data_IF_606445853850
#
_entry.id   IF_606445853850
#
_cell.length_a   1.000
_cell.length_b   1.000
_cell.length_c   1.000
_cell.angle_alpha   90.00
_cell.angle_beta   90.00
_cell.angle_gamma   90.00
#
_symmetry.space_group_name_H-M   'P 1'
#
loop_
_entity.id
_entity.type
_entity.pdbx_description
1 polymer ?
#
# COMPACT_ATOMS: atom_id res chain seq x y z
N UNK A 1 41.66 13.69 -14.82
CA UNK A 1 41.12 14.82 -14.22
C UNK A 1 39.77 15.45 -14.71
N UNK A 2 39.13 15.57 -15.88
CA UNK A 2 38.33 15.46 -16.94
C UNK A 2 36.84 15.17 -16.28
N UNK A 3 36.79 14.11 -15.56
CA UNK A 3 35.66 12.66 -15.67
C UNK A 3 35.17 13.53 -14.00
N UNK A 4 36.06 13.72 -13.19
CA UNK A 4 35.76 14.03 -11.51
C UNK A 4 34.56 15.50 -12.07
N UNK A 5 34.90 16.78 -12.81
CA UNK A 5 34.51 17.76 -12.34
C UNK A 5 32.69 17.66 -13.39
N UNK A 6 32.73 16.60 -14.20
CA UNK A 6 31.09 16.35 -14.83
C UNK A 6 30.46 15.48 -13.77
N UNK A 7 30.59 15.07 -13.08
CA UNK A 7 29.79 14.69 -12.27
C UNK A 7 29.82 15.67 -10.99
N UNK A 8 30.36 16.50 -11.26
CA UNK A 8 30.09 17.72 -10.06
C UNK A 8 28.83 18.35 -10.78
N UNK A 9 29.10 19.08 -12.21
CA UNK A 9 27.98 19.53 -13.02
C UNK A 9 26.69 18.94 -12.83
N UNK A 10 27.08 17.46 -13.10
CA UNK A 10 26.05 16.70 -13.28
C UNK A 10 24.96 16.54 -11.85
N UNK A 11 25.94 16.68 -10.32
CA UNK A 11 25.10 16.55 -9.39
C UNK A 11 24.54 18.30 -8.36
N UNK A 12 25.06 19.08 -9.37
CA UNK A 12 24.83 20.64 -9.31
C UNK A 12 23.38 20.93 -10.43
N UNK A 13 23.81 20.05 -11.33
CA UNK A 13 22.06 20.10 -12.03
C UNK A 13 20.90 19.31 -11.65
N UNK A 14 21.34 18.16 -11.22
CA UNK A 14 19.74 17.53 -10.38
C UNK A 14 19.61 18.10 -9.34
N UNK A 15 20.63 19.05 -8.82
CA UNK A 15 19.70 19.76 -7.02
C UNK A 15 18.91 21.26 -7.74
N UNK A 16 19.38 21.39 -9.02
CA UNK A 16 18.99 22.70 -9.30
C UNK A 16 17.51 22.42 -9.99
N UNK A 17 17.67 20.80 -10.63
CA UNK A 17 15.99 20.22 -11.23
C UNK A 17 15.04 19.61 -10.32
N UNK A 18 15.65 19.52 -8.99
CA UNK A 18 15.10 18.77 -7.51
C UNK A 18 14.04 19.68 -7.37
N UNK A 19 14.38 21.26 -7.15
CA UNK A 19 13.86 22.58 -6.72
C UNK A 19 11.85 22.64 -6.82
N UNK A 20 11.13 22.06 -7.68
CA UNK A 20 9.69 22.10 -7.66
C UNK A 20 9.45 20.82 -7.43
N UNK A 21 8.90 20.53 -5.82
CA UNK A 21 8.44 19.23 -5.35
C UNK A 21 6.85 20.08 -5.25
N UNK A 22 5.98 18.42 -6.26
CA UNK A 22 4.65 18.99 -6.00
C UNK A 22 3.92 18.19 -4.84
N UNK A 23 3.28 18.57 -4.18
CA UNK A 23 2.67 17.98 -3.15
C UNK A 23 1.24 17.40 -3.43
N UNK A 24 0.66 16.41 -3.45
CA UNK A 24 -0.87 15.47 -3.39
C UNK A 24 -0.94 14.87 -2.62
N UNK A 25 -2.04 15.17 -2.30
CA UNK A 25 -3.61 14.16 -1.71
C UNK A 25 -3.80 13.15 -2.39
N UNK A 26 -3.93 12.01 -2.30
CA UNK A 26 -4.13 11.03 -2.89
C UNK A 26 -5.46 9.94 -1.97
N UNK A 27 -6.05 9.06 -2.95
CA UNK A 27 -7.23 7.98 -2.89
C UNK A 27 -6.64 7.05 -3.35
N UNK A 28 -6.50 5.85 -2.51
CA UNK A 28 -6.22 4.53 -3.43
C UNK A 28 -7.69 3.47 -2.97
N UNK A 29 -7.90 2.52 -3.97
CA UNK A 29 -8.84 1.59 -3.89
C UNK A 29 -8.39 0.51 -4.43
N UNK A 30 -8.03 -0.89 -3.59
CA UNK A 30 -7.63 -2.12 -4.31
C UNK A 30 -8.39 -3.50 -4.00
N UNK A 31 -8.23 -4.25 -4.91
CA UNK A 31 -9.30 -5.28 -4.31
C UNK A 31 -7.83 -6.62 -5.28
N UNK A 32 -8.10 -7.29 -4.27
CA UNK A 32 -7.20 -8.78 -4.46
C UNK A 32 -8.17 -10.20 -4.22
N UNK A 33 -8.25 -10.89 -5.38
CA UNK A 33 -8.51 -12.09 -5.16
C UNK A 33 -7.46 -13.28 -5.47
N UNK A 34 -7.50 -13.85 -4.49
CA UNK A 34 -6.45 -15.06 -3.98
C UNK A 34 -6.89 -16.24 -4.38
N UNK A 35 -7.07 -17.12 -5.44
CA UNK A 35 -7.92 -18.15 -5.33
C UNK A 35 -6.42 -19.61 -5.20
N UNK A 36 -6.34 -19.88 -3.87
CA UNK A 36 -5.22 -20.82 -3.55
C UNK A 36 -5.69 -21.97 -3.26
N UNK A 37 -4.82 -23.13 -3.75
CA UNK A 37 -5.02 -24.18 -3.24
C UNK A 37 -4.30 -24.58 -1.99
N UNK A 38 -4.70 -24.52 -0.92
CA UNK A 38 -4.33 -25.24 0.56
C UNK A 38 -3.71 -26.70 0.53
N UNK A 39 -3.09 -27.42 -0.33
CA UNK A 39 -2.75 -28.49 0.07
C UNK A 39 -2.65 -29.04 2.05
N UNK A 40 -3.65 -29.51 2.83
CA UNK A 40 -3.24 -29.97 3.94
C UNK A 40 -2.59 -31.44 4.04
N UNK A 41 -1.06 -31.22 3.90
CA UNK A 41 -0.36 -31.92 4.47
C UNK A 41 -1.28 -33.26 5.41
N UNK A 42 -1.42 -33.82 5.42
CA UNK A 42 -1.82 -34.96 6.40
C UNK A 42 -1.10 -36.33 6.14
N UNK A 43 -0.34 -35.80 6.40
CA UNK A 43 1.25 -36.85 6.19
C UNK A 43 0.86 -38.68 5.74
N UNK A 44 0.22 -38.18 4.53
CA UNK A 44 -0.09 -39.87 4.03
C UNK A 44 -0.66 -39.51 2.07
N UNK A 45 0.49 -39.63 1.83
CA UNK A 45 0.18 -40.21 0.12
C UNK A 45 0.14 -39.02 -0.61
N UNK A 46 1.35 -38.64 -1.42
CA UNK A 46 0.85 -38.24 -2.48
C UNK A 46 0.44 -38.75 -3.70
N UNK A 47 -0.77 -38.13 -4.48
CA UNK A 47 -1.73 -38.40 -5.40
C UNK A 47 -2.87 -39.10 -5.31
N UNK A 48 -3.23 -39.71 -3.85
CA UNK A 48 -4.64 -39.76 -4.15
C UNK A 48 -5.83 -38.59 -4.46
N UNK A 49 -6.89 -38.91 -5.29
CA UNK A 49 -8.26 -38.54 -5.49
C UNK A 49 -9.24 -37.37 -4.75
N UNK A 50 -8.71 -38.63 -3.44
CA UNK A 50 -9.39 -38.08 -2.06
C UNK A 50 -9.14 -36.66 -1.26
N UNK A 51 -8.10 -35.76 -1.56
CA UNK A 51 -7.77 -34.66 -1.35
C UNK A 51 -8.52 -33.53 -1.95
N UNK A 52 -9.83 -33.70 -1.59
CA UNK A 52 -10.42 -32.08 -1.86
C UNK A 52 -10.10 -30.94 -1.42
N UNK A 53 -8.75 -29.99 -2.02
CA UNK A 53 -8.36 -29.12 -1.15
C UNK A 53 -9.90 -28.10 -1.45
N UNK A 54 -10.47 -27.28 -0.58
CA UNK A 54 -11.36 -26.95 -0.89
C UNK A 54 -10.43 -25.66 -0.94
N UNK A 55 -11.02 -25.16 -2.68
CA UNK A 55 -10.51 -24.19 -2.72
C UNK A 55 -10.77 -22.79 -2.26
N UNK A 56 -10.23 -22.20 -1.46
CA UNK A 56 -10.47 -21.19 -0.62
C UNK A 56 -10.20 -19.84 -1.17
N UNK A 57 -11.10 -19.45 -1.69
CA UNK A 57 -11.12 -17.86 -2.35
C UNK A 57 -10.55 -16.40 -1.65
N UNK A 58 -9.47 -16.70 -1.34
CA UNK A 58 -9.71 -14.73 -0.45
C UNK A 58 -9.70 -14.06 -1.16
N UNK A 59 -10.32 -12.92 -0.48
CA UNK A 59 -10.87 -12.02 -0.97
C UNK A 59 -9.92 -10.87 -0.03
N UNK A 60 -9.52 -9.69 -0.56
CA UNK A 60 -9.78 -8.52 0.51
C UNK A 60 -9.73 -7.64 -0.41
N UNK A 61 -9.97 -6.50 0.18
CA UNK A 61 -9.87 -4.95 -0.41
C UNK A 61 -9.57 -3.91 0.32
N UNK A 62 -8.96 -2.91 0.18
CA UNK A 62 -8.00 -1.96 0.67
C UNK A 62 -8.41 -0.81 0.21
N UNK A 63 -8.95 0.16 1.07
CA UNK A 63 -9.23 1.75 0.72
C UNK A 63 -8.06 2.78 1.97
N UNK A 64 -7.56 3.57 0.87
CA UNK A 64 -7.04 4.61 1.84
C UNK A 64 -6.75 5.87 1.10
N UNK A 65 -5.49 6.37 2.02
CA UNK A 65 -5.23 7.61 1.38
C UNK A 65 -3.91 7.94 1.52
N UNK A 66 -3.32 8.68 0.39
CA UNK A 66 -1.84 9.27 0.60
C UNK A 66 -1.34 10.01 0.41
N UNK A 67 -0.31 10.59 0.85
CA UNK A 67 0.44 11.81 0.78
C UNK A 67 1.86 11.40 0.00
N UNK A 68 1.67 12.33 -1.49
CA UNK A 68 2.89 12.00 -2.51
C UNK A 68 3.40 13.43 -2.93
N UNK A 69 4.60 13.25 -3.08
CA UNK A 69 5.55 14.26 -3.43
C UNK A 69 6.06 14.08 -5.17
N UNK A 70 5.56 14.34 -6.00
CA UNK A 70 6.17 14.61 -7.38
C UNK A 70 7.57 15.28 -7.65
N UNK A 71 8.39 14.91 -8.26
CA UNK A 71 9.58 15.63 -8.30
C UNK A 71 9.51 15.39 -10.14
N UNK A 72 9.46 16.41 -10.79
CA UNK A 72 9.54 15.98 -12.36
C UNK A 72 11.03 16.58 -13.03
N UNK A 73 10.65 16.39 -13.93
CA UNK A 73 12.68 16.83 -14.62
C UNK A 73 12.36 16.37 -16.26
N UNK A 74 13.44 17.36 -17.03
CA UNK A 74 13.27 16.88 -18.64
C UNK A 74 11.97 17.85 -18.91
N UNK A 75 11.15 18.92 -18.63
CA UNK A 75 9.98 19.81 -19.41
C UNK A 75 8.91 18.68 -18.77
N UNK A 76 9.13 18.37 -17.49
CA UNK A 76 7.75 17.30 -16.97
C UNK A 76 7.17 16.05 -17.46
N UNK A 77 8.54 15.68 -18.62
CA UNK A 77 8.19 14.18 -19.21
C UNK A 77 8.23 13.61 -18.41
N UNK A 78 9.75 13.19 -17.34
CA UNK A 78 9.78 12.11 -16.18
C UNK A 78 10.22 12.82 -15.13
N UNK A 79 9.76 11.90 -14.06
CA UNK A 79 9.73 12.38 -12.71
C UNK A 79 10.15 10.71 -11.76
N UNK A 80 10.27 11.13 -10.54
CA UNK A 80 10.58 10.95 -9.63
C UNK A 80 9.34 10.89 -8.37
N UNK A 81 8.84 9.77 -7.86
CA UNK A 81 7.45 10.12 -6.61
C UNK A 81 7.74 9.61 -5.92
N UNK A 82 7.75 10.05 -4.40
CA UNK A 82 7.82 9.80 -3.16
C UNK A 82 6.12 9.42 -2.99
N UNK A 83 5.52 8.55 -1.52
CA UNK A 83 4.47 8.14 -1.51
C UNK A 83 3.87 8.04 -0.18
N UNK A 84 3.74 8.12 1.31
CA UNK A 84 3.09 7.65 2.17
C UNK A 84 1.92 7.32 2.24
N UNK A 85 1.44 6.39 2.14
CA UNK A 85 0.06 5.68 2.72
C UNK A 85 -0.37 5.31 3.61
N UNK A 86 -1.98 5.29 3.94
CA UNK A 86 -2.60 4.28 5.18
C UNK A 86 -3.57 4.02 4.46
N UNK A 87 -4.12 2.77 4.95
CA UNK A 87 -5.45 2.06 4.31
C UNK A 87 -5.95 1.38 5.27
N UNK A 88 -7.49 1.34 4.93
CA UNK A 88 -7.93 0.49 5.91
C UNK A 88 -8.96 -0.64 5.09
N UNK A 89 -9.14 -1.68 5.42
CA UNK A 89 -10.34 -2.43 4.59
C UNK A 89 -10.44 -4.04 5.35
N UNK A 90 -10.71 -4.98 4.67
CA UNK A 90 -11.22 -6.18 5.13
C UNK A 90 -10.63 -7.53 4.58
N UNK A 91 -10.50 -8.29 5.26
CA UNK A 91 -10.23 -9.97 4.70
C UNK A 91 -11.16 -11.18 4.73
N UNK A 92 -11.76 -11.21 3.70
CA UNK A 92 -12.90 -12.30 3.21
C UNK A 92 -12.27 -13.83 2.93
N UNK A 93 -12.88 -15.07 4.25
CA UNK A 93 -12.29 -16.07 3.65
C UNK A 93 -13.62 -16.25 4.01
N UNK A 94 -13.92 -17.33 3.00
CA UNK A 94 -14.79 -18.22 2.66
C UNK A 94 -14.97 -19.42 3.57
N UNK A 95 -16.09 -19.50 3.87
CA UNK A 95 -16.52 -20.74 5.00
C UNK A 95 -16.00 -20.11 6.29
N UNK A 96 -15.04 -19.24 6.99
CA UNK A 96 -14.72 -18.49 8.27
C UNK A 96 -16.22 -17.68 8.47
N UNK A 97 -16.41 -17.84 9.77
CA UNK A 97 -17.34 -17.03 10.27
C UNK A 97 -17.03 -15.27 10.61
N UNK A 98 -15.63 -15.26 10.67
CA UNK A 98 -15.54 -14.33 10.73
C UNK A 98 -14.55 -13.33 9.91
N UNK A 99 -14.42 -11.71 9.70
CA UNK A 99 -14.11 -11.32 8.61
C UNK A 99 -12.77 -10.65 9.85
N UNK A 100 -11.90 -10.47 8.59
CA UNK A 100 -10.39 -9.78 9.73
C UNK A 100 -10.51 -8.27 9.47
N UNK A 101 -10.28 -7.33 9.96
CA UNK A 101 -9.88 -5.99 9.43
C UNK A 101 -8.41 -5.66 8.96
N UNK A 102 -7.98 -5.57 8.34
CA UNK A 102 -6.88 -4.96 7.52
C UNK A 102 -6.52 -3.26 7.69
N UNK A 103 -5.19 -3.15 8.39
CA UNK A 103 -4.69 -1.44 8.52
C UNK A 103 -3.26 -1.74 7.87
N UNK A 104 -3.02 -0.80 7.35
CA UNK A 104 -2.01 -0.77 6.67
C UNK A 104 -0.74 0.60 6.42
N UNK A 105 0.70 0.52 6.45
CA UNK A 105 0.98 1.79 6.58
C UNK A 105 1.89 1.20 5.67
N UNK A 106 2.03 2.38 4.50
CA UNK A 106 2.83 1.60 3.35
C UNK A 106 3.67 3.37 2.97
N UNK A 107 5.26 2.68 2.80
CA UNK A 107 6.18 3.75 2.14
C UNK A 107 6.36 3.19 0.62
N UNK A 108 6.75 4.10 -0.34
CA UNK A 108 7.31 3.42 -1.54
C UNK A 108 7.43 5.06 -2.35
N UNK A 109 8.25 4.35 -3.51
CA UNK A 109 8.67 5.46 -4.44
C UNK A 109 8.22 4.42 -6.25
N UNK A 110 8.16 5.61 -6.84
CA UNK A 110 7.53 5.08 -8.10
C UNK A 110 8.66 6.15 -9.22
N UNK A 111 8.69 5.44 -10.57
CA UNK A 111 9.59 6.55 -11.37
C UNK A 111 8.32 6.78 -12.27
N UNK A 112 8.38 7.75 -12.94
CA UNK A 112 6.68 8.35 -13.22
C UNK A 112 7.44 9.14 -15.09
N UNK A 113 6.68 8.52 -16.15
CA UNK A 113 6.72 9.11 -17.26
C UNK A 113 5.55 9.59 -17.55
N UNK A 114 5.47 10.82 -18.18
CA UNK A 114 3.93 11.29 -18.48
C UNK A 114 3.86 11.89 -20.05
N UNK A 115 3.01 11.02 -20.29
CA UNK A 115 2.83 10.74 -21.92
C UNK A 115 2.13 11.83 -22.32
N UNK A 116 1.32 12.51 -22.03
CA UNK A 116 0.64 14.04 -22.48
C UNK A 116 0.57 14.98 -21.32
N UNK A 117 0.81 16.19 -21.64
CA UNK A 117 0.73 17.45 -20.00
C UNK A 117 0.33 18.16 -21.27
N UNK A 118 -0.71 18.20 -20.86
CA UNK A 118 -1.69 19.57 -21.33
C UNK A 118 -1.72 20.81 -20.00
N UNK A 119 -2.17 22.00 -20.52
CA UNK A 119 -2.50 22.80 -19.33
C UNK A 119 -3.41 22.62 -18.10
N UNK A 120 -3.47 21.92 -17.35
CA UNK A 120 -3.98 21.36 -16.44
C UNK A 120 -4.00 19.65 -15.94
N UNK A 121 -3.77 19.04 -17.07
CA UNK A 121 -3.81 17.97 -16.59
C UNK A 121 -3.25 16.99 -17.36
N UNK A 122 -1.83 16.32 -16.71
CA UNK A 122 -1.00 15.07 -17.20
C UNK A 122 -1.84 13.72 -16.77
N UNK A 123 -1.33 13.09 -18.14
CA UNK A 123 -1.26 11.38 -17.89
C UNK A 123 0.06 10.83 -18.06
N UNK A 124 0.19 9.98 -16.41
CA UNK A 124 1.85 9.33 -16.24
C UNK A 124 1.10 7.68 -16.32
N UNK A 125 2.42 7.36 -16.59
CA UNK A 125 3.09 6.14 -16.51
C UNK A 125 3.64 6.13 -15.15
N UNK A 126 3.70 5.35 -14.16
CA UNK A 126 4.09 5.15 -13.25
C UNK A 126 4.56 3.22 -13.22
N UNK A 127 5.60 3.12 -12.58
CA UNK A 127 6.68 2.11 -11.88
C UNK A 127 7.14 1.86 -10.84
N UNK A 128 7.44 1.53 -9.67
CA UNK A 128 7.81 1.54 -8.71
C UNK A 128 8.26 0.49 -7.29
N UNK A 129 8.51 0.77 -6.04
CA UNK A 129 9.19 -0.29 -5.09
C UNK A 129 7.78 0.21 -4.19
N UNK A 130 7.26 -0.62 -3.56
CA UNK A 130 6.51 0.01 -2.05
C UNK A 130 6.95 -1.07 -1.18
N UNK A 131 7.36 -0.49 0.25
CA UNK A 131 7.43 -1.53 1.43
C UNK A 131 5.46 -1.32 1.95
N UNK A 132 4.72 -2.14 2.81
CA UNK A 132 4.04 -1.81 3.44
C UNK A 132 3.99 -2.84 4.94
N UNK A 133 3.84 -2.38 5.90
CA UNK A 133 3.32 -3.02 7.17
C UNK A 133 1.85 -3.34 7.02
N UNK A 134 1.41 -3.98 7.39
CA UNK A 134 -0.18 -5.22 7.78
C UNK A 134 -0.52 -5.46 9.05
N UNK A 135 -1.42 -4.69 9.63
CA UNK A 135 -2.05 -5.34 11.38
C UNK A 135 -3.25 -5.77 10.00
N UNK A 136 -3.60 -6.78 10.94
CA UNK A 136 -4.51 -7.95 10.41
C UNK A 136 -5.29 -8.03 11.86
N UNK A 137 -6.24 -7.71 12.55
CA UNK A 137 -6.60 -8.16 13.42
C UNK A 137 -8.39 -8.15 13.57
N UNK A 138 -8.95 -8.76 14.34
CA UNK A 138 -10.52 -9.19 13.93
C UNK A 138 -11.25 -7.60 14.73
N UNK A 139 -12.11 -7.46 14.26
CA UNK A 139 -13.08 -6.49 14.97
C UNK A 139 -12.06 -4.83 15.52
N UNK A 140 -11.48 -4.70 14.43
CA UNK A 140 -10.08 -3.33 15.06
C UNK A 140 -10.85 -1.97 15.29
N UNK A 141 -12.23 -1.53 15.56
CA UNK A 141 -12.82 -1.04 15.52
C UNK A 141 -14.10 -1.42 16.38
N UNK A 142 -14.31 -1.82 16.75
CA UNK A 142 -15.54 -2.37 17.41
C UNK A 142 -14.98 -1.76 18.62
N UNK A 143 -16.08 -0.98 19.29
CA UNK A 143 -15.53 -0.35 20.75
C UNK A 143 -16.11 -1.95 22.06
N UNK A 144 -15.33 -2.11 22.19
CA UNK A 144 -15.06 -3.43 23.86
C UNK A 144 -16.06 -2.72 24.51
N UNK A 145 -17.37 -3.44 24.87
CA UNK A 145 -17.89 -2.86 25.92
C UNK A 145 -16.88 -3.74 27.12
N UNK A 146 -16.66 -2.03 27.88
CA UNK A 146 -16.18 -2.38 28.93
C UNK A 146 -17.26 -2.31 29.97
N UNK A 147 -17.17 -4.19 30.51
CA UNK A 147 -18.35 -3.84 31.25
C UNK A 147 -17.89 -3.18 32.76
N UNK A 148 -18.74 -2.55 33.11
CA UNK A 148 -18.44 -1.35 34.10
C UNK A 148 -18.90 -2.09 34.78
N UNK A 149 -17.78 -2.91 36.11
CA UNK A 149 -17.68 -2.70 37.55
C UNK A 149 -17.41 -2.14 38.20
N UNK A 150 -18.44 -1.32 38.77
CA UNK A 150 -18.62 0.25 39.40
C UNK A 150 -17.44 0.65 40.10
N UNK A 151 -16.95 1.67 39.75
CA UNK A 151 -15.68 2.21 40.56
C UNK A 151 -14.76 3.38 39.69
N UNK A 152 -14.99 4.18 39.40
CA UNK A 152 -13.93 5.56 38.95
C UNK A 152 -13.63 5.68 37.71
N UNK A 153 -14.20 7.07 37.43
CA UNK A 153 -13.64 7.74 36.07
C UNK A 153 -12.33 7.23 35.59
N UNK A 154 -11.99 6.82 34.25
CA UNK A 154 -11.10 6.73 33.55
C UNK A 154 -11.52 7.46 32.10
N UNK A 155 -11.05 8.31 31.85
CA UNK A 155 -10.80 8.85 30.77
C UNK A 155 -10.34 7.85 29.53
N UNK A 156 -10.99 7.54 28.91
CA UNK A 156 -11.00 6.33 27.47
C UNK A 156 -9.76 7.31 26.72
N UNK A 157 -8.53 6.87 26.49
CA UNK A 157 -7.74 7.26 24.81
C UNK A 157 -8.11 5.94 23.99
N UNK A 158 -9.00 6.82 23.19
CA UNK A 158 -8.74 6.06 21.82
C UNK A 158 -7.66 5.52 21.20
N UNK A 159 -6.94 4.16 20.79
CA UNK A 159 -6.21 3.88 20.45
C UNK A 159 -6.17 2.37 19.77
#
# INVERSE_FOLDING_TARGET
MKKILALGVISFRLSTALAEAKFFLGVDAGVSITNGFYFTDNGAVWGSGAFHGQSQNVQDWLVGVNLRTEHLFVDDLVGFRWFLGVNYGKLYKPGALNNYDIFEVQLGTDALVNFLALDGISFSAFAGIAGYTKLTERNMFQPKSIQETAGLSGAGVLG
#
